data_IF_616106310695
#
_entry.id   IF_616106310695
#
_cell.length_a   1.000
_cell.length_b   1.000
_cell.length_c   1.000
_cell.angle_alpha   90.00
_cell.angle_beta   90.00
_cell.angle_gamma   90.00
#
_symmetry.space_group_name_H-M   'P 1'
#
loop_
_entity.id
_entity.type
_entity.pdbx_description
1 polymer ?
#
# COMPACT_ATOMS: atom_id res chain seq x y z
N UNK A 1 -7.61 -9.65 12.89
CA UNK A 1 -7.18 -10.19 11.62
C UNK A 1 -5.80 -9.97 11.43
N UNK A 2 -4.85 -11.04 11.01
CA UNK A 2 -3.78 -10.96 10.86
C UNK A 2 -2.67 -10.86 9.55
N UNK A 3 -1.85 -10.19 9.35
CA UNK A 3 -1.87 -10.14 7.96
C UNK A 3 -1.75 -11.57 7.55
N UNK A 4 -1.54 -11.59 6.07
CA UNK A 4 -1.10 -13.03 5.61
C UNK A 4 0.47 -13.42 5.46
N UNK A 5 1.45 -11.66 5.44
CA UNK A 5 2.54 -11.78 5.33
C UNK A 5 3.14 -10.85 5.95
N UNK A 6 3.59 -11.61 7.55
CA UNK A 6 4.45 -11.61 8.76
C UNK A 6 5.57 -11.36 8.61
N UNK A 7 6.36 -12.19 7.72
CA UNK A 7 7.80 -12.00 7.17
C UNK A 7 8.25 -10.96 6.25
N UNK A 8 7.71 -10.57 5.59
CA UNK A 8 7.95 -9.67 4.66
C UNK A 8 7.37 -7.91 5.39
N UNK A 9 6.78 -7.54 6.40
CA UNK A 9 6.10 -7.02 7.16
C UNK A 9 7.52 -6.55 8.19
N UNK A 10 8.20 -7.89 8.72
CA UNK A 10 9.51 -8.04 9.77
C UNK A 10 10.55 -7.24 8.66
N UNK A 11 10.91 -8.12 8.02
CA UNK A 11 11.81 -7.77 6.61
C UNK A 11 11.94 -6.25 6.25
N UNK A 12 10.70 -5.52 5.99
CA UNK A 12 10.60 -4.48 5.90
C UNK A 12 10.50 -3.39 6.88
N UNK A 13 10.63 -3.83 7.88
CA UNK A 13 10.77 -3.08 8.99
C UNK A 13 8.90 -2.46 10.09
N UNK A 14 8.45 -2.63 8.66
CA UNK A 14 7.03 -2.19 8.80
C UNK A 14 6.51 -3.01 10.44
N UNK A 15 7.05 -3.72 10.69
CA UNK A 15 6.50 -4.99 12.05
C UNK A 15 7.66 -4.43 12.62
N UNK A 16 7.82 -4.70 13.90
CA UNK A 16 9.01 -5.44 14.75
C UNK A 16 8.90 -6.47 14.94
N UNK A 17 10.52 -7.15 15.16
CA UNK A 17 11.13 -8.48 14.73
C UNK A 17 10.66 -9.66 16.28
N UNK A 18 10.51 -8.38 17.51
CA UNK A 18 10.37 -8.83 18.99
C UNK A 18 8.63 -9.26 18.88
N UNK A 19 8.04 -10.11 18.87
CA UNK A 19 7.45 -10.86 20.38
C UNK A 19 5.63 -9.74 20.38
N UNK A 20 5.65 -8.82 19.48
CA UNK A 20 4.47 -7.94 19.87
C UNK A 20 3.38 -8.26 18.24
N UNK A 21 3.11 -8.97 18.29
CA UNK A 21 1.63 -8.94 17.77
C UNK A 21 0.64 -8.28 18.42
N UNK A 22 0.75 -6.98 17.73
CA UNK A 22 -0.30 -5.68 18.13
C UNK A 22 -1.00 -5.83 16.67
N UNK A 23 -2.07 -7.00 16.76
CA UNK A 23 -3.09 -6.09 16.13
C UNK A 23 -3.40 -4.76 15.91
N UNK A 24 -3.19 -4.19 14.34
CA UNK A 24 -3.19 -2.59 14.41
C UNK A 24 -2.27 -1.61 14.53
N UNK A 25 -0.73 -1.98 14.25
CA UNK A 25 0.13 -1.12 14.34
C UNK A 25 1.41 -1.58 13.05
N UNK A 26 0.74 -1.50 11.45
CA UNK A 26 1.12 -1.16 10.83
C UNK A 26 0.45 0.39 10.14
N UNK A 27 1.97 1.22 9.41
CA UNK A 27 1.85 1.90 9.02
C UNK A 27 1.43 1.85 7.45
N UNK A 28 0.71 2.28 6.93
CA UNK A 28 0.23 1.44 5.41
C UNK A 28 1.11 2.61 4.92
N UNK A 29 2.26 2.31 4.64
CA UNK A 29 2.83 3.29 3.50
C UNK A 29 3.60 2.94 2.64
N UNK A 30 3.83 3.21 1.49
CA UNK A 30 4.17 2.78 0.39
C UNK A 30 6.07 2.75 0.08
N UNK A 31 6.35 1.74 0.21
CA UNK A 31 7.85 1.31 0.07
C UNK A 31 8.80 2.69 -0.84
N UNK A 32 9.71 3.11 -0.13
CA UNK A 32 10.48 4.27 -0.67
C UNK A 32 11.83 4.36 -0.51
N UNK A 33 12.31 5.37 -1.01
CA UNK A 33 13.94 5.21 -0.48
C UNK A 33 14.06 5.98 1.02
N UNK A 34 15.19 5.55 1.65
CA UNK A 34 15.40 5.82 3.16
C UNK A 34 14.36 4.78 4.40
N UNK A 35 14.33 5.82 5.53
CA UNK A 35 13.59 5.08 6.66
C UNK A 35 11.84 5.19 6.86
N UNK A 36 11.66 3.97 7.21
CA UNK A 36 10.59 3.71 7.09
C UNK A 36 9.33 4.35 7.37
N UNK A 37 9.41 5.16 8.10
CA UNK A 37 8.96 6.42 9.33
C UNK A 37 8.83 7.24 8.11
N UNK A 38 8.95 7.82 7.16
CA UNK A 38 9.47 8.76 6.17
C UNK A 38 8.84 8.28 5.23
N UNK A 39 8.40 6.45 4.94
CA UNK A 39 7.64 6.68 3.76
C UNK A 39 6.64 7.05 3.46
N UNK A 40 5.84 7.45 2.50
CA UNK A 40 4.59 8.04 2.06
C UNK A 40 3.40 6.98 2.20
N UNK A 41 2.70 8.00 3.05
CA UNK A 41 1.07 6.84 3.11
C UNK A 41 0.80 6.27 1.71
N UNK A 42 0.25 5.31 1.40
CA UNK A 42 -0.24 4.48 0.30
C UNK A 42 -1.18 5.82 -0.10
N UNK A 43 -1.79 5.73 -1.33
CA UNK A 43 -2.68 6.46 -2.35
C UNK A 43 -3.59 6.25 -1.05
N UNK A 44 -4.55 5.20 -0.99
CA UNK A 44 -5.80 4.93 0.01
C UNK A 44 -5.62 5.30 1.11
N UNK A 45 -4.61 5.13 1.69
CA UNK A 45 -4.38 5.52 3.51
C UNK A 45 -4.28 7.08 3.38
N UNK A 46 -3.35 7.84 2.54
CA UNK A 46 -3.08 9.20 2.42
C UNK A 46 -4.76 9.96 2.77
N UNK A 47 -5.27 9.51 0.99
CA UNK A 47 -6.91 9.84 1.15
C UNK A 47 -7.98 9.69 2.25
N UNK A 48 -8.17 8.32 2.91
CA UNK A 48 -8.72 8.04 3.68
C UNK A 48 -8.53 8.34 5.11
N UNK A 49 -6.80 8.74 5.77
CA UNK A 49 -6.89 10.20 6.59
C UNK A 49 -6.85 10.91 6.73
N UNK A 50 -7.30 11.58 5.14
CA UNK A 50 -7.54 13.22 5.41
C UNK A 50 -9.67 13.14 4.96
N UNK A 51 -9.95 11.94 5.66
CA UNK A 51 -12.03 11.91 5.99
C UNK A 51 -12.41 11.69 4.31
N UNK A 52 -11.58 11.75 3.64
CA UNK A 52 -12.65 10.78 2.18
C UNK A 52 -12.59 10.10 2.20
N UNK A 53 -13.60 9.99 0.96
CA UNK A 53 -14.09 8.32 0.09
C UNK A 53 -13.18 8.79 -1.28
N UNK A 54 -12.84 7.16 -1.84
CA UNK A 54 -12.62 7.38 -3.01
C UNK A 54 -12.28 6.41 -3.50
N UNK A 55 -11.92 5.90 -5.21
CA UNK A 55 -10.93 4.61 -5.52
C UNK A 55 -10.11 5.04 -6.37
N UNK A 56 -9.08 3.95 -7.09
CA UNK A 56 -8.77 4.08 -7.95
C UNK A 56 -8.46 3.03 -9.11
N UNK A 57 -8.88 2.50 -9.70
CA UNK A 57 -9.13 1.53 -10.94
C UNK A 57 -7.79 1.65 -11.87
N UNK A 58 -6.81 2.72 -11.47
CA UNK A 58 -5.89 2.87 -12.58
C UNK A 58 -4.31 2.24 -11.82
N UNK A 59 -4.67 2.12 -10.47
CA UNK A 59 -3.54 1.50 -9.86
C UNK A 59 -3.14 2.56 -8.79
N UNK A 60 -2.14 1.66 -8.02
CA UNK A 60 -1.33 1.86 -7.24
C UNK A 60 -0.46 1.39 -6.08
N UNK A 61 0.38 1.54 -5.75
CA UNK A 61 1.20 0.45 -4.93
C UNK A 61 0.14 0.42 -3.39
N UNK A 62 0.58 -0.51 -3.18
CA UNK A 62 -0.11 -0.99 -1.47
C UNK A 62 1.32 -1.19 -0.91
N UNK A 63 1.27 -1.35 0.49
CA UNK A 63 2.30 -1.13 1.36
C UNK A 63 3.58 -2.51 1.16
N UNK A 64 2.88 -3.62 0.52
CA UNK A 64 4.14 -4.58 0.31
C UNK A 64 5.27 -3.80 -1.32
N UNK A 65 4.64 -2.40 -1.72
CA UNK A 65 5.19 -1.81 -2.91
C UNK A 65 4.46 -2.58 -4.40
N UNK A 66 3.38 -3.95 -4.04
CA UNK A 66 2.65 -4.16 -4.68
C UNK A 66 1.62 -3.82 -5.98
N UNK A 67 1.28 -3.57 -6.82
CA UNK A 67 0.48 -3.14 -8.21
C UNK A 67 -1.37 -3.40 -7.45
N UNK A 68 -2.11 -2.95 -6.94
CA UNK A 68 -3.04 -2.89 -6.60
C UNK A 68 -4.24 -1.89 -7.33
N UNK A 69 -5.39 -1.98 -7.21
CA UNK A 69 -6.24 -1.36 -7.56
C UNK A 69 -7.14 -1.38 -6.29
N UNK A 70 -7.94 -0.29 -5.58
CA UNK A 70 -8.92 -0.56 -4.89
C UNK A 70 -10.36 0.70 -4.56
N UNK A 71 -11.13 0.63 -3.35
CA UNK A 71 -11.61 1.51 -3.03
C UNK A 71 -11.64 1.39 -1.22
N UNK A 72 -12.23 2.83 -1.04
CA UNK A 72 -12.12 3.34 0.55
C UNK A 72 -13.14 4.19 0.72
N UNK A 73 -13.59 4.40 2.61
CA UNK A 73 -14.57 5.07 2.37
C UNK A 73 -14.41 5.31 4.15
N UNK A 74 -14.19 6.45 4.26
CA UNK A 74 -14.08 6.63 5.63
C UNK A 74 -15.09 6.82 6.23
N UNK A 75 -15.61 6.41 7.74
CA UNK A 75 -16.47 6.03 8.41
C UNK A 75 -16.45 6.87 9.80
N UNK A 76 -16.93 7.92 9.89
CA UNK A 76 -16.99 8.94 10.84
C UNK A 76 -17.40 8.76 12.05
N UNK A 77 -19.06 7.75 12.29
CA UNK A 77 -19.33 7.35 13.31
C UNK A 77 -17.87 6.60 14.17
N UNK A 78 -17.17 6.18 13.56
CA UNK A 78 -16.27 4.63 14.12
C UNK A 78 -14.67 5.55 13.90
N UNK A 79 -14.52 6.67 13.32
CA UNK A 79 -13.24 7.64 13.59
C UNK A 79 -11.61 6.47 12.70
N UNK A 80 -12.64 5.60 11.63
CA UNK A 80 -11.90 5.12 11.40
C UNK A 80 -12.19 4.94 9.70
N UNK A 81 -10.93 4.74 8.35
CA UNK A 81 -11.18 4.34 7.08
C UNK A 81 -11.70 2.62 6.67
N UNK A 82 -12.25 2.28 5.81
CA UNK A 82 -12.58 0.97 5.97
C UNK A 82 -11.79 1.05 3.98
N UNK A 83 -11.30 0.08 3.53
CA UNK A 83 -10.71 -0.33 2.51
C UNK A 83 -10.54 -1.48 1.76
N UNK A 84 -11.01 -1.92 0.31
CA UNK A 84 -11.12 -3.08 -0.50
C UNK A 84 -10.15 -3.08 -1.70
N UNK A 85 -8.95 -3.74 -1.55
CA UNK A 85 -7.66 -3.53 -2.39
C UNK A 85 -7.94 -5.22 -3.32
N UNK A 86 -7.46 -5.20 -4.27
CA UNK A 86 -7.02 -6.14 -4.95
C UNK A 86 -5.61 -6.08 -5.90
N UNK A 87 -4.78 -7.01 -5.93
CA UNK A 87 -3.87 -7.47 -6.61
C UNK A 87 -4.48 -6.79 -8.11
N UNK A 88 -3.58 -5.53 -9.00
CA UNK A 88 -3.62 -4.87 -9.82
C UNK A 88 -4.15 -6.22 -11.24
N UNK A 89 -2.95 -7.02 -11.18
CA UNK A 89 -2.95 -8.62 -11.98
C UNK A 89 -4.26 -9.60 -11.60
N UNK A 90 -5.16 -9.37 -10.51
CA UNK A 90 -5.60 -10.76 -10.82
C UNK A 90 -7.05 -9.99 -10.91
N UNK A 91 -7.11 -8.21 -11.07
CA UNK A 91 -8.43 -7.34 -11.12
C UNK A 91 -8.37 -7.39 -12.55
N UNK A 92 -7.29 -7.36 -13.54
CA UNK A 92 -6.80 -7.19 -15.23
C UNK A 92 -6.11 -8.19 -15.60
N UNK A 93 -6.33 -9.30 -15.91
CA UNK A 93 -5.31 -10.33 -15.91
C UNK A 93 -4.94 -10.10 -17.41
N UNK A 94 -5.32 -9.25 -18.35
CA UNK A 94 -4.74 -9.30 -19.60
C UNK A 94 -3.99 -7.58 -19.94
N UNK A 95 -4.04 -6.74 -18.36
CA UNK A 95 -3.45 -5.49 -18.67
C UNK A 95 -2.03 -5.36 -18.18
N UNK A 96 -1.16 -4.97 -18.53
CA UNK A 96 0.69 -4.98 -18.14
C UNK A 96 0.38 -3.65 -17.40
N UNK A 97 1.23 -4.37 -15.88
CA UNK A 97 0.87 -3.41 -14.65
C UNK A 97 1.44 -1.87 -15.22
N UNK A 98 0.69 -1.21 -14.99
CA UNK A 98 0.95 0.61 -15.59
C UNK A 98 2.06 1.23 -14.59
N UNK A 99 2.59 0.28 -13.43
CA UNK A 99 3.35 1.30 -12.56
C UNK A 99 4.75 0.55 -12.65
N UNK A 100 5.10 -0.41 -13.73
CA UNK A 100 6.26 -1.31 -13.87
C UNK A 100 7.23 -1.13 -14.79
N UNK A 101 6.89 -0.32 -15.78
CA UNK A 101 7.89 0.51 -16.31
C UNK A 101 9.11 0.80 -15.70
N UNK A 102 10.51 0.04 -16.40
CA UNK A 102 11.64 0.33 -15.82
C UNK A 102 12.12 2.01 -16.24
N UNK A 103 12.76 2.42 -15.46
CA UNK A 103 13.40 3.75 -15.61
C UNK A 103 14.78 3.11 -16.20
N UNK A 104 14.35 2.99 -17.40
CA UNK A 104 15.28 3.10 -18.73
C UNK A 104 15.53 4.86 -18.93
N UNK A 105 16.60 4.88 -18.08
CA UNK A 105 17.39 6.28 -18.46
C UNK A 105 17.82 6.11 -19.70
N UNK A 106 18.10 6.98 -20.45
CA UNK A 106 18.54 6.73 -22.32
C UNK A 106 20.03 6.48 -21.99
N UNK A 107 20.25 5.86 -22.29
CA UNK A 107 21.98 5.71 -22.59
C UNK A 107 21.94 7.18 -23.24
N UNK A 108 22.68 7.81 -23.35
CA UNK A 108 23.70 8.82 -23.67
C UNK A 108 24.93 8.42 -24.95
N UNK A 109 24.91 8.29 -25.81
CA UNK A 109 26.30 7.44 -26.78
C UNK A 109 27.57 7.70 -26.08
#
# INVERSE_FOLDING_TARGET
SNSRFPEHLIASGLLAAEGEQTPLRLRVAEPSEGPVDRWPLTRMAEDATRHHNGFDTRGYRDYRGTPVVGAWRWVPEYGFGVAAEVDEAAAYPDRTPAIEAPNKSPELD
#
